data_IF_250071631378
#
_entry.id   IF_250071631378
#
_cell.length_a   1.000
_cell.length_b   1.000
_cell.length_c   1.000
_cell.angle_alpha   90.00
_cell.angle_beta   90.00
_cell.angle_gamma   90.00
#
_symmetry.space_group_name_H-M   'P 1'
#
loop_
_entity.id
_entity.type
_entity.pdbx_description
1 polymer ?
#
# COMPACT_ATOMS: atom_id res chain seq x y z
N UNK A 1 56.80 49.74 -22.21
CA UNK A 1 55.36 49.67 -21.71
C UNK A 1 54.88 48.22 -22.47
N UNK A 2 54.51 47.40 -21.60
CA UNK A 2 54.06 46.04 -21.93
C UNK A 2 52.92 45.48 -20.81
N UNK A 3 51.91 45.78 -20.53
CA UNK A 3 51.25 45.13 -19.43
C UNK A 3 50.66 43.68 -19.74
N UNK A 4 50.96 42.52 -19.49
CA UNK A 4 50.40 41.23 -19.76
C UNK A 4 49.09 41.16 -19.08
N UNK A 5 48.03 41.09 -18.72
CA UNK A 5 47.00 40.70 -18.40
C UNK A 5 46.70 38.96 -18.32
N UNK A 6 46.97 38.71 -17.41
CA UNK A 6 46.77 36.99 -16.87
C UNK A 6 44.84 36.86 -16.32
N UNK A 7 44.28 36.26 -17.14
CA UNK A 7 42.92 36.32 -17.32
C UNK A 7 43.04 34.87 -16.15
N UNK A 8 42.13 35.04 -15.43
CA UNK A 8 41.97 34.40 -14.31
C UNK A 8 40.44 33.43 -14.56
N UNK A 9 40.10 32.35 -15.27
CA UNK A 9 38.74 31.49 -15.87
C UNK A 9 39.14 30.86 -14.12
N UNK A 10 37.83 31.74 -13.50
CA UNK A 10 36.70 31.02 -12.03
C UNK A 10 36.22 29.78 -13.18
N UNK A 11 36.48 28.50 -13.19
CA UNK A 11 35.75 27.24 -13.25
C UNK A 11 35.00 26.83 -12.08
N UNK A 12 33.34 27.54 -12.14
CA UNK A 12 32.34 26.98 -11.77
C UNK A 12 32.02 26.02 -11.51
N UNK A 13 32.28 25.03 -11.40
CA UNK A 13 32.34 22.97 -10.87
C UNK A 13 30.75 23.63 -10.69
N UNK A 14 29.81 23.23 -11.46
CA UNK A 14 28.08 23.18 -11.92
C UNK A 14 27.93 21.80 -10.35
N UNK A 15 27.61 21.95 -9.45
CA UNK A 15 27.07 20.36 -8.80
C UNK A 15 25.67 20.29 -9.27
N UNK A 16 25.38 19.59 -10.21
CA UNK A 16 24.31 19.36 -10.66
C UNK A 16 23.67 18.42 -9.40
N UNK A 17 22.17 18.87 -8.93
CA UNK A 17 21.75 17.51 -7.64
C UNK A 17 21.74 16.54 -8.61
N UNK A 18 21.76 15.63 -7.84
CA UNK A 18 21.87 13.92 -8.19
C UNK A 18 20.44 14.02 -7.79
N UNK A 19 19.51 13.84 -8.64
CA UNK A 19 18.11 13.49 -8.50
C UNK A 19 18.07 12.24 -7.86
N UNK A 20 18.21 12.07 -6.33
CA UNK A 20 17.49 10.12 -6.04
C UNK A 20 16.37 10.04 -6.53
N UNK A 21 16.47 8.36 -6.93
CA UNK A 21 15.31 7.93 -7.43
C UNK A 21 14.42 7.67 -6.01
N UNK A 22 13.33 7.99 -6.32
CA UNK A 22 12.51 6.98 -4.48
C UNK A 22 13.49 5.42 -4.56
N UNK A 23 13.49 5.23 -3.02
CA UNK A 23 14.13 4.21 -3.02
C UNK A 23 12.81 3.04 -2.87
N UNK A 24 13.50 1.87 -3.32
CA UNK A 24 12.57 0.44 -3.70
C UNK A 24 12.10 0.05 -2.61
N UNK A 25 11.04 -0.84 -2.07
CA UNK A 25 11.03 -1.33 -1.08
C UNK A 25 10.15 -2.59 -1.22
N UNK A 26 10.72 -4.13 -0.60
CA UNK A 26 9.49 -5.26 -0.44
C UNK A 26 8.77 -5.08 0.66
N UNK A 27 7.39 -5.61 1.43
CA UNK A 27 6.73 -5.50 1.96
C UNK A 27 7.05 -7.17 2.86
N UNK A 28 7.88 -6.25 4.20
CA UNK A 28 8.14 -7.64 4.99
C UNK A 28 6.75 -8.79 5.71
N UNK A 29 6.36 -9.43 4.66
CA UNK A 29 5.66 -10.36 4.87
C UNK A 29 5.99 -11.93 5.39
N UNK A 30 7.55 -11.88 5.16
CA UNK A 30 8.34 -12.95 5.55
C UNK A 30 8.69 -12.80 7.14
N UNK A 31 8.82 -11.57 7.36
CA UNK A 31 9.44 -11.61 9.00
C UNK A 31 7.61 -11.14 9.87
N UNK A 32 6.69 -11.16 9.42
CA UNK A 32 5.22 -10.94 9.91
C UNK A 32 5.50 -9.24 9.99
N UNK A 33 5.79 -8.22 9.49
CA UNK A 33 5.81 -7.17 9.55
C UNK A 33 4.74 -6.19 9.44
N UNK A 34 3.71 -6.98 8.45
CA UNK A 34 2.58 -6.69 7.95
C UNK A 34 1.53 -7.47 8.04
N UNK A 35 -0.14 -6.46 8.03
CA UNK A 35 -1.15 -6.97 8.32
C UNK A 35 -2.41 -5.84 7.34
N UNK A 36 -3.13 -6.57 6.45
CA UNK A 36 -4.17 -6.41 5.92
C UNK A 36 -5.33 -6.89 7.02
N UNK A 37 -5.84 -6.21 8.03
CA UNK A 37 -7.21 -6.22 8.85
C UNK A 37 -8.54 -5.67 7.58
N UNK A 38 -9.19 -6.39 8.25
CA UNK A 38 -10.72 -5.81 7.44
C UNK A 38 -12.23 -5.64 8.97
N UNK A 39 -12.79 -4.91 8.70
CA UNK A 39 -14.34 -5.23 9.36
C UNK A 39 -15.18 -4.68 8.89
N UNK A 40 -16.67 -5.32 8.84
CA UNK A 40 -17.51 -5.38 8.20
C UNK A 40 -19.01 -5.24 9.01
N UNK A 41 -19.67 -4.45 9.26
CA UNK A 41 -20.68 -3.90 9.92
C UNK A 41 -21.88 -5.25 9.85
N UNK A 42 -22.07 -5.85 11.23
CA UNK A 42 -23.69 -6.23 11.41
C UNK A 42 -24.89 -5.95 12.09
N UNK A 43 -25.26 -6.09 10.95
CA UNK A 43 -27.17 -5.33 11.41
C UNK A 43 -27.55 -3.89 11.96
N UNK A 44 -25.42 -3.31 12.07
CA UNK A 44 -26.14 -2.22 12.69
C UNK A 44 -25.64 -2.60 14.54
N UNK A 45 -25.23 -3.74 15.06
CA UNK A 45 -25.29 -4.17 16.05
C UNK A 45 -23.79 -4.48 16.82
N UNK A 46 -23.05 -4.37 15.91
CA UNK A 46 -21.30 -5.65 15.72
C UNK A 46 -20.59 -5.18 14.67
N UNK A 47 -19.44 -5.78 14.69
CA UNK A 47 -18.49 -5.90 13.79
C UNK A 47 -18.25 -6.97 13.70
N UNK A 48 -18.10 -7.92 12.38
CA UNK A 48 -16.81 -8.80 12.20
C UNK A 48 -15.68 -8.64 11.65
N UNK A 49 -14.95 -8.47 12.44
CA UNK A 49 -13.55 -8.32 11.71
C UNK A 49 -12.47 -10.05 11.50
N UNK A 50 -11.67 -9.27 10.89
CA UNK A 50 -10.89 -10.33 10.53
C UNK A 50 -9.12 -10.23 9.48
N UNK A 51 -8.57 -10.67 8.88
CA UNK A 51 -7.21 -10.51 7.98
C UNK A 51 -7.53 -11.20 6.95
N UNK A 52 -6.63 -10.99 6.12
CA UNK A 52 -5.84 -11.63 4.72
C UNK A 52 -4.05 -12.20 5.25
N UNK A 53 -4.10 -13.84 5.35
CA UNK A 53 -3.03 -14.17 5.77
C UNK A 53 -1.92 -14.58 5.01
N UNK A 54 -2.05 -14.15 3.24
CA UNK A 54 -1.17 -14.24 2.33
C UNK A 54 -1.61 -12.66 1.00
N UNK A 55 -0.25 -12.06 1.53
CA UNK A 55 -0.09 -11.47 0.50
C UNK A 55 0.89 -10.84 0.13
N UNK A 56 1.40 -10.04 -0.67
CA UNK A 56 2.94 -9.62 -0.91
C UNK A 56 2.62 -8.36 -1.90
N UNK A 57 3.68 -7.31 -1.58
CA UNK A 57 3.50 -5.92 -2.63
C UNK A 57 5.23 -5.52 -2.31
N UNK A 58 5.37 -4.73 -3.04
CA UNK A 58 6.46 -3.70 -3.22
C UNK A 58 5.97 -2.48 -3.37
N UNK A 59 6.72 -1.23 -2.65
CA UNK A 59 6.53 0.22 -3.06
C UNK A 59 7.82 1.04 -2.75
N UNK A 60 8.23 1.79 -3.58
CA UNK A 60 9.26 3.33 -3.55
C UNK A 60 8.71 4.25 -2.68
N UNK A 61 9.75 5.50 -2.09
CA UNK A 61 9.43 5.90 -1.03
C UNK A 61 10.56 7.06 -1.29
N UNK A 62 10.72 8.25 -1.63
CA UNK A 62 11.30 9.11 -1.52
C UNK A 62 10.43 10.19 -0.57
N UNK A 63 10.89 10.78 0.81
CA UNK A 63 10.56 11.82 1.54
C UNK A 63 10.63 12.89 1.08
N UNK A 64 11.11 13.44 0.22
CA UNK A 64 11.94 14.50 -0.76
C UNK A 64 10.97 14.93 -2.27
N UNK A 65 10.31 13.51 -2.39
CA UNK A 65 9.76 13.28 -3.94
C UNK A 65 8.96 12.55 -3.88
N UNK A 66 7.70 12.57 -2.61
CA UNK A 66 6.52 11.99 -2.57
C UNK A 66 5.33 11.48 -4.17
N UNK A 67 5.52 12.34 -4.91
CA UNK A 67 4.75 11.97 -6.21
C UNK A 67 5.79 11.57 -7.21
N UNK A 68 7.00 11.19 -6.99
CA UNK A 68 7.60 9.29 -7.92
C UNK A 68 7.21 8.21 -6.51
N UNK A 69 6.34 7.97 -5.26
CA UNK A 69 6.52 7.15 -5.11
C UNK A 69 5.64 6.01 -5.44
N UNK A 70 5.50 4.69 -5.44
CA UNK A 70 4.25 3.62 -5.98
C UNK A 70 4.74 2.47 -4.72
N UNK A 71 3.10 1.74 -5.23
CA UNK A 71 2.88 0.89 -4.36
C UNK A 71 1.78 -0.07 -5.27
N UNK A 72 2.64 -1.56 -4.76
CA UNK A 72 2.12 -2.59 -5.74
C UNK A 72 1.81 -3.59 -4.62
N UNK A 73 0.21 -4.29 -4.64
CA UNK A 73 0.12 -5.41 -3.42
C UNK A 73 -0.93 -6.53 -4.21
N UNK A 74 -0.77 -7.63 -3.78
CA UNK A 74 -1.54 -8.45 -4.14
C UNK A 74 -1.58 -9.35 -2.76
N UNK A 75 -3.40 -9.74 -3.13
CA UNK A 75 -3.21 -10.73 -1.92
C UNK A 75 -3.89 -11.73 -2.41
N UNK A 76 -3.66 -12.96 -1.57
CA UNK A 76 -4.59 -13.95 -1.79
C UNK A 76 -6.05 -14.09 -1.11
N UNK A 77 -6.91 -14.42 -2.13
CA UNK A 77 -7.92 -14.10 -1.25
C UNK A 77 -8.48 -15.47 -0.90
N UNK A 78 -8.51 -16.45 -1.01
CA UNK A 78 -8.58 -17.80 -0.31
C UNK A 78 -8.19 -18.07 1.37
N UNK A 79 -6.97 -16.61 1.94
CA UNK A 79 -6.35 -16.32 2.64
C UNK A 79 -6.94 -15.80 3.81
N UNK A 80 -8.55 -15.06 3.25
CA UNK A 80 -9.58 -14.72 4.86
C UNK A 80 -9.50 -15.48 5.80
N UNK A 81 -9.37 -14.94 6.97
CA UNK A 81 -9.12 -15.83 7.94
C UNK A 81 -10.28 -14.46 9.14
N UNK A 82 -11.27 -14.47 9.42
CA UNK A 82 -11.89 -14.25 10.68
C UNK A 82 -12.40 -14.99 11.76
N UNK A 83 -11.59 -15.84 12.12
CA UNK A 83 -11.44 -16.47 13.24
C UNK A 83 -12.52 -17.63 13.57
N UNK A 84 -13.34 -18.10 12.73
CA UNK A 84 -14.48 -18.64 12.65
C UNK A 84 -14.26 -19.36 11.23
N UNK A 85 -14.22 -20.80 11.23
CA UNK A 85 -13.93 -21.92 9.81
C UNK A 85 -15.03 -21.65 8.65
N UNK A 86 -16.32 -22.03 9.51
CA UNK A 86 -17.55 -22.00 8.70
C UNK A 86 -17.78 -20.63 7.86
N UNK A 87 -17.30 -19.61 8.55
CA UNK A 87 -17.96 -17.74 8.00
C UNK A 87 -16.75 -18.47 7.42
N UNK A 88 -15.19 -18.07 7.02
CA UNK A 88 -14.50 -18.10 6.44
C UNK A 88 -14.38 -18.44 5.22
N UNK A 89 -15.25 -20.05 5.22
CA UNK A 89 -15.59 -21.06 4.10
C UNK A 89 -16.45 -20.45 3.38
N UNK A 90 -17.54 -19.51 3.93
CA UNK A 90 -19.01 -18.67 3.40
C UNK A 90 -18.46 -17.52 2.53
N UNK A 91 -17.12 -16.93 3.01
CA UNK A 91 -16.63 -15.69 2.70
C UNK A 91 -15.95 -16.16 1.28
N UNK A 92 -15.04 -17.35 1.21
CA UNK A 92 -14.57 -17.93 0.18
C UNK A 92 -15.64 -17.89 -0.82
N UNK A 93 -16.78 -18.09 -0.89
CA UNK A 93 -17.72 -18.72 -1.97
C UNK A 93 -18.41 -17.86 -2.80
N UNK A 94 -18.96 -18.53 -3.83
CA UNK A 94 -19.09 -17.80 -4.64
C UNK A 94 -20.46 -16.36 -4.57
N UNK A 95 -20.91 -16.60 -3.06
CA UNK A 95 -21.87 -15.97 -2.36
C UNK A 95 -21.15 -14.87 -2.30
N UNK A 96 -19.49 -14.83 -1.77
CA UNK A 96 -19.08 -13.49 -1.75
C UNK A 96 -17.64 -13.21 -2.39
N UNK A 97 -16.52 -13.57 -2.02
CA UNK A 97 -15.21 -13.14 -2.75
C UNK A 97 -15.20 -14.18 -3.76
N UNK A 98 -15.84 -15.05 -3.86
CA UNK A 98 -15.44 -16.39 -4.68
C UNK A 98 -14.00 -16.76 -5.37
N UNK A 99 -13.34 -17.11 -3.93
CA UNK A 99 -12.11 -17.26 -4.50
C UNK A 99 -11.27 -18.20 -5.22
N UNK A 100 -12.18 -18.64 -5.95
CA UNK A 100 -11.92 -20.28 -6.70
C UNK A 100 -11.56 -19.66 -7.84
N UNK A 101 -12.83 -18.44 -8.47
CA UNK A 101 -12.50 -18.63 -9.64
C UNK A 101 -11.91 -16.92 -9.52
N UNK A 102 -11.48 -16.19 -8.40
CA UNK A 102 -10.74 -14.76 -8.37
C UNK A 102 -9.82 -15.07 -7.00
N UNK A 103 -8.61 -15.63 -7.35
CA UNK A 103 -7.46 -16.33 -6.28
C UNK A 103 -6.65 -14.97 -5.91
N UNK A 104 -6.85 -14.32 -6.51
CA UNK A 104 -6.02 -12.70 -6.19
C UNK A 104 -6.85 -11.44 -6.28
N UNK A 105 -6.98 -10.61 -5.23
CA UNK A 105 -6.95 -9.26 -5.16
C UNK A 105 -5.81 -8.19 -5.40
N UNK A 106 -5.89 -7.27 -6.32
CA UNK A 106 -4.53 -6.56 -6.63
C UNK A 106 -4.89 -5.18 -6.60
N UNK A 107 -3.84 -4.04 -5.97
CA UNK A 107 -4.04 -2.82 -6.01
C UNK A 107 -2.75 -2.67 -6.91
N UNK A 108 -2.58 -1.20 -7.08
CA UNK A 108 -1.82 -0.59 -8.16
C UNK A 108 -1.89 0.82 -7.80
N UNK A 109 -0.80 1.52 -6.88
CA UNK A 109 -1.15 2.93 -7.37
C UNK A 109 -1.24 4.00 -8.41
N UNK A 110 -1.66 4.67 -8.82
CA UNK A 110 -1.98 5.70 -9.92
C UNK A 110 -1.10 6.97 -9.51
N UNK A 111 -1.31 7.78 -8.50
CA UNK A 111 -0.59 8.51 -7.51
C UNK A 111 -0.39 8.86 -6.20
N UNK A 112 0.18 9.36 -5.93
CA UNK A 112 0.41 9.45 -4.51
C UNK A 112 0.67 10.85 -3.81
N UNK A 113 -0.17 11.51 -3.10
CA UNK A 113 0.37 12.77 -2.46
C UNK A 113 0.25 13.17 -1.16
N UNK A 114 0.94 14.00 -1.26
CA UNK A 114 1.19 14.06 0.89
C UNK A 114 -0.22 15.16 0.93
N UNK A 115 -0.55 15.31 1.94
CA UNK A 115 -2.00 15.52 3.03
C UNK A 115 -1.09 16.59 3.71
N UNK A 116 0.13 16.73 4.62
CA UNK A 116 0.98 17.41 5.04
C UNK A 116 0.77 16.11 6.58
N UNK A 117 1.92 16.60 7.69
CA UNK A 117 1.94 15.79 8.84
C UNK A 117 2.56 14.07 8.70
N UNK A 118 2.94 13.84 8.03
CA UNK A 118 3.26 12.42 7.95
C UNK A 118 2.41 11.97 7.01
N UNK A 119 0.99 12.20 6.24
CA UNK A 119 0.28 11.67 5.79
C UNK A 119 0.16 11.81 4.23
N UNK A 120 -0.57 10.89 3.51
CA UNK A 120 -0.70 10.67 1.91
C UNK A 120 -1.98 9.96 1.91
N UNK A 121 -2.56 10.94 0.73
CA UNK A 121 -3.54 9.91 -0.13
C UNK A 121 -3.09 9.03 -1.22
N UNK A 122 -2.86 7.94 -1.33
CA UNK A 122 -2.10 7.05 -2.41
C UNK A 122 -3.82 6.44 -3.15
N UNK A 123 -4.23 7.07 -4.03
CA UNK A 123 -5.17 6.97 -5.08
C UNK A 123 -4.39 5.37 -5.78
N UNK A 124 -5.29 4.78 -6.53
CA UNK A 124 -4.64 3.76 -7.15
C UNK A 124 -6.40 2.88 -7.48
N UNK A 125 -5.64 1.67 -8.45
CA UNK A 125 -6.89 0.63 -8.71
C UNK A 125 -6.98 -0.42 -8.06
N UNK A 126 -7.68 -0.75 -7.08
CA UNK A 126 -7.90 -2.14 -6.94
C UNK A 126 -8.95 -3.09 -7.91
N UNK A 127 -8.45 -4.31 -8.16
CA UNK A 127 -8.90 -5.43 -8.82
C UNK A 127 -8.72 -6.18 -7.73
N UNK A 128 -10.48 -6.87 -7.65
CA UNK A 128 -11.26 -7.98 -6.53
C UNK A 128 -12.46 -8.42 -7.08
N UNK A 129 -12.60 -9.87 -7.17
CA UNK A 129 -13.49 -10.51 -7.54
C UNK A 129 -13.97 -9.61 -8.96
N UNK A 130 -12.57 -10.40 -10.24
CA UNK A 130 -12.83 -9.82 -11.48
C UNK A 130 -12.90 -8.32 -11.71
N UNK A 131 -13.65 -7.93 -10.96
CA UNK A 131 -13.91 -6.24 -11.33
C UNK A 131 -12.51 -5.31 -10.87
N UNK A 132 -12.61 -3.82 -11.98
CA UNK A 132 -11.14 -3.17 -11.38
C UNK A 132 -12.36 -1.93 -11.22
N UNK A 133 -11.87 -1.11 -10.02
CA UNK A 133 -12.39 0.45 -9.35
C UNK A 133 -11.37 0.92 -8.49
N UNK A 134 -11.14 2.38 -8.68
CA UNK A 134 -10.65 2.95 -7.75
C UNK A 134 -10.82 3.69 -6.68
N UNK A 135 -9.84 3.48 -5.73
CA UNK A 135 -9.91 3.51 -4.54
C UNK A 135 -8.77 4.47 -4.13
N UNK A 136 -9.22 5.27 -2.77
CA UNK A 136 -7.78 5.72 -2.10
C UNK A 136 -7.78 5.36 -0.53
N UNK A 137 -6.26 5.30 -0.46
CA UNK A 137 -5.82 4.60 0.66
C UNK A 137 -5.29 6.31 1.50
N UNK A 138 -5.81 6.24 2.79
CA UNK A 138 -5.24 7.49 3.58
C UNK A 138 -3.90 6.56 4.19
N UNK A 139 -2.84 7.16 3.84
CA UNK A 139 -1.58 6.28 4.70
C UNK A 139 -1.03 7.41 5.81
N UNK A 140 -0.49 7.21 6.72
CA UNK A 140 0.49 7.72 7.65
C UNK A 140 1.73 7.34 8.23
N UNK A 141 2.87 7.89 7.87
CA UNK A 141 4.50 7.30 7.81
C UNK A 141 4.66 6.96 9.34
N UNK A 142 5.09 5.79 9.91
CA UNK A 142 5.23 5.59 11.33
C UNK A 142 6.41 6.23 11.53
N UNK A 143 6.96 5.56 10.46
CA UNK A 143 8.97 5.84 11.00
C UNK A 143 9.48 4.99 9.68
N UNK A 144 10.62 5.34 9.25
CA UNK A 144 12.63 4.77 8.49
C UNK A 144 13.28 5.15 8.73
N UNK A 145 14.24 4.09 8.69
CA UNK A 145 15.88 4.43 8.90
C UNK A 145 16.49 3.36 8.97
N UNK A 146 17.53 3.43 9.53
CA UNK A 146 18.02 1.96 9.72
C UNK A 146 17.69 0.61 11.00
N UNK A 147 17.81 -0.44 10.36
CA UNK A 147 17.05 -1.92 10.88
C UNK A 147 19.04 -2.05 11.68
N UNK A 148 18.64 -3.16 13.12
CA UNK A 148 19.90 -3.71 13.76
C UNK A 148 20.49 -4.81 12.83
N UNK A 149 19.63 -5.29 11.13
CA UNK A 149 20.75 -6.18 10.81
C UNK A 149 21.16 -5.47 9.22
N UNK A 150 21.53 -4.55 9.71
CA UNK A 150 22.14 -3.63 8.78
C UNK A 150 21.29 -3.04 7.14
N UNK A 151 19.92 -3.35 7.12
CA UNK A 151 19.33 -2.75 5.87
C UNK A 151 18.88 -1.57 6.80
N UNK A 152 17.94 -0.76 5.82
CA UNK A 152 16.65 0.06 6.13
C UNK A 152 15.36 -0.13 5.94
N UNK A 153 14.44 0.39 6.37
CA UNK A 153 13.27 0.37 6.57
C UNK A 153 12.30 1.65 6.86
N UNK A 154 11.22 1.29 5.86
CA UNK A 154 9.85 1.81 6.15
C UNK A 154 8.97 1.61 6.49
N UNK A 155 8.16 2.43 7.57
CA UNK A 155 6.59 1.84 7.95
C UNK A 155 5.38 2.70 8.20
N UNK A 156 4.09 2.11 7.43
CA UNK A 156 3.05 2.65 7.08
C UNK A 156 1.78 2.26 8.03
N UNK A 157 0.81 2.91 8.30
CA UNK A 157 -0.76 2.70 8.57
C UNK A 157 -1.40 3.35 7.39
N UNK A 158 -2.55 2.43 7.13
CA UNK A 158 -3.15 2.91 6.20
C UNK A 158 -4.59 2.67 5.99
N UNK A 159 -6.00 3.42 6.06
CA UNK A 159 -7.19 3.18 5.68
C UNK A 159 -7.82 3.18 4.69
N UNK A 160 -8.67 2.66 4.08
CA UNK A 160 -9.70 2.92 2.79
C UNK A 160 -11.13 1.78 3.30
N UNK A 161 -11.88 2.81 3.08
CA UNK A 161 -13.75 2.13 3.19
C UNK A 161 -13.71 1.40 1.39
N UNK A 162 -13.98 -0.03 1.26
CA UNK A 162 -14.34 -0.26 -0.20
C UNK A 162 -16.04 -0.73 -0.18
N UNK A 163 -16.70 -0.41 -0.89
CA UNK A 163 -18.20 -0.19 -1.35
C UNK A 163 -18.41 -1.87 -2.42
N UNK A 164 -18.62 -2.71 -1.63
CA UNK A 164 -18.92 -4.14 -2.29
C UNK A 164 -19.63 -4.04 -3.28
N UNK A 165 -20.70 -3.27 -3.84
CA UNK A 165 -21.25 -3.39 -5.40
C UNK A 165 -20.07 -2.72 -6.45
N UNK A 166 -18.56 -2.03 -5.73
CA UNK A 166 -17.85 -1.79 -6.81
C UNK A 166 -17.11 -2.94 -7.48
N UNK A 167 -17.18 -3.87 -6.96
CA UNK A 167 -16.76 -5.42 -7.20
C UNK A 167 -17.43 -6.42 -7.48
N UNK A 168 -19.05 -6.07 -8.03
CA UNK A 168 -19.57 -7.17 -7.91
C UNK A 168 -20.34 -8.11 -6.83
N UNK A 169 -19.62 -7.81 -5.38
CA UNK A 169 -20.45 -8.61 -4.56
C UNK A 169 -21.37 -8.03 -4.05
N UNK A 170 -22.37 -9.44 -4.22
CA UNK A 170 -23.90 -9.09 -3.95
C UNK A 170 -23.69 -9.44 -2.20
N UNK A 171 -23.33 -9.25 -0.64
CA UNK A 171 -23.42 -9.41 0.12
C UNK A 171 -24.72 -9.72 0.52
N UNK A 172 -25.81 -10.32 -0.15
CA UNK A 172 -27.47 -9.99 0.52
C UNK A 172 -28.05 -9.20 0.94
N UNK A 173 -28.06 -8.23 0.63
CA UNK A 173 -28.16 -7.08 1.00
C UNK A 173 -27.90 -6.53 2.03
N UNK A 174 -27.12 -6.68 3.47
CA UNK A 174 -27.06 -6.34 4.59
C UNK A 174 -25.85 -5.45 5.02
N UNK A 175 -24.63 -5.92 4.07
CA UNK A 175 -23.46 -5.52 4.08
C UNK A 175 -22.98 -4.98 2.68
N UNK A 176 -22.60 -3.44 2.54
CA UNK A 176 -22.46 -2.78 1.60
C UNK A 176 -21.06 -2.38 1.77
N UNK A 177 -20.65 -2.39 2.47
CA UNK A 177 -19.20 -1.54 3.18
C UNK A 177 -17.85 -2.33 3.58
N UNK A 178 -17.09 -2.70 3.48
CA UNK A 178 -16.13 -3.02 4.14
C UNK A 178 -14.77 -1.90 4.85
N UNK A 179 -14.66 -1.83 5.72
CA UNK A 179 -13.51 -0.85 6.25
C UNK A 179 -12.08 -1.70 5.95
N UNK A 180 -10.94 -1.35 5.97
CA UNK A 180 -9.83 -1.95 5.75
C UNK A 180 -8.62 -1.25 6.45
N UNK A 181 -7.84 -1.74 7.03
CA UNK A 181 -6.68 -1.57 7.96
C UNK A 181 -5.48 -2.36 7.94
N UNK A 182 -4.51 -1.26 7.94
CA UNK A 182 -3.28 -1.95 7.05
C UNK A 182 -2.35 -1.11 8.02
N UNK A 183 -1.24 -2.37 8.12
CA UNK A 183 0.03 -2.08 8.65
C UNK A 183 0.75 -2.93 7.64
N UNK A 184 1.98 -1.50 6.75
CA UNK A 184 2.70 -2.25 6.37
C UNK A 184 4.38 -1.85 6.96
N UNK A 185 5.33 -2.47 7.05
CA UNK A 185 6.83 -2.10 7.08
C UNK A 185 7.27 -2.99 5.37
N UNK A 186 8.44 -1.92 5.45
CA UNK A 186 8.74 -2.82 3.87
C UNK A 186 10.58 -2.38 4.31
N UNK A 187 11.10 -3.26 3.59
CA UNK A 187 12.62 -3.32 4.02
C UNK A 187 13.50 -2.90 2.29
N UNK A 188 13.99 -1.92 2.57
CA UNK A 188 14.37 -1.09 1.20
C UNK A 188 16.09 -2.12 0.35
N UNK A 189 15.24 -1.80 -0.56
CA UNK A 189 15.73 -2.53 -1.75
C UNK A 189 17.24 -1.52 -2.13
N UNK A 190 18.29 -2.34 -2.65
CA UNK A 190 19.83 -1.65 -2.54
C UNK A 190 19.61 -1.52 -4.07
#
# INVERSE_FOLDING_TARGET
MNKRLLALTLACASFAPLTANAADYVIDTKGAHAAIHWQASHLGYSYNTGRFNTFSGTFSFDPEHIEKSTVNVTVKTDSIDSNHAERDKHLRSDEFINAEDYPTAKFSSTKVVSTGDKNFDIKGNLTLHGETAPITIHAHLVGAGDDPWGGERAGFTGTTTLNLADFNIDAMGMVKKVDLELFVEGVKQG
#
